data_IF_525724113217
#
_entry.id   IF_525724113217
#
_cell.length_a   1.000
_cell.length_b   1.000
_cell.length_c   1.000
_cell.angle_alpha   90.00
_cell.angle_beta   90.00
_cell.angle_gamma   90.00
#
_symmetry.space_group_name_H-M   'P 1'
#
loop_
_entity.id
_entity.type
_entity.pdbx_description
1 polymer ?
#
# COMPACT_ATOMS: atom_id res chain seq x y z
N UNK A 1 3.00 17.95 -22.14
CA UNK A 1 2.59 16.49 -20.78
C UNK A 1 0.78 16.16 -21.00
N UNK A 2 0.55 15.30 -22.14
CA UNK A 2 -1.01 15.33 -21.74
C UNK A 2 -1.53 14.43 -20.38
N UNK A 3 -2.54 14.98 -19.76
CA UNK A 3 -3.02 14.75 -18.71
C UNK A 3 -3.05 13.06 -18.22
N UNK A 4 -3.61 11.84 -19.39
CA UNK A 4 -3.09 10.88 -19.37
C UNK A 4 -1.65 10.23 -19.19
N UNK A 5 -0.65 10.56 -19.72
CA UNK A 5 0.52 10.44 -19.46
C UNK A 5 1.06 10.70 -18.14
N UNK A 6 0.50 12.03 -17.35
CA UNK A 6 0.95 12.19 -15.89
C UNK A 6 0.30 11.03 -14.87
N UNK A 7 -0.98 11.06 -15.54
CA UNK A 7 -1.74 9.62 -14.67
C UNK A 7 -1.21 8.22 -14.74
N UNK A 8 -0.30 7.88 -15.81
CA UNK A 8 0.33 6.57 -16.48
C UNK A 8 1.88 6.86 -15.06
N UNK A 9 2.37 7.83 -15.61
CA UNK A 9 3.63 7.78 -14.83
C UNK A 9 3.20 7.68 -13.12
N UNK A 10 2.20 7.75 -13.14
CA UNK A 10 1.57 7.92 -11.14
C UNK A 10 1.42 7.15 -10.60
N UNK A 11 1.01 5.92 -11.49
CA UNK A 11 -0.15 4.51 -11.66
C UNK A 11 1.15 3.46 -12.11
N UNK A 12 2.14 3.90 -12.79
CA UNK A 12 3.23 2.74 -12.72
C UNK A 12 4.20 3.32 -11.36
N UNK A 13 4.39 3.77 -10.90
CA UNK A 13 5.04 4.88 -9.65
C UNK A 13 4.83 4.55 -8.47
N UNK A 14 3.38 3.89 -8.24
CA UNK A 14 2.58 3.59 -7.30
C UNK A 14 2.51 2.03 -7.57
N UNK A 15 2.82 1.36 -8.39
CA UNK A 15 2.33 -0.10 -8.99
C UNK A 15 4.15 -0.27 -8.35
N UNK A 16 5.15 0.13 -8.65
CA UNK A 16 6.56 0.10 -8.05
C UNK A 16 6.59 -0.04 -6.72
N UNK A 17 6.41 1.23 -5.97
CA UNK A 17 6.33 1.36 -4.56
C UNK A 17 5.80 0.37 -3.95
N UNK A 18 4.67 -0.12 -4.44
CA UNK A 18 3.28 -0.99 -3.89
C UNK A 18 4.64 -2.66 -3.90
N UNK A 19 4.59 -2.84 -4.98
CA UNK A 19 5.77 -3.93 -5.28
C UNK A 19 7.10 -4.02 -3.89
N UNK A 20 7.45 -3.08 -3.77
CA UNK A 20 8.36 -2.90 -2.89
C UNK A 20 7.86 -2.86 -1.18
N UNK A 21 6.67 -2.14 -1.28
CA UNK A 21 6.62 -2.07 0.18
C UNK A 21 5.87 -3.55 0.84
N UNK A 22 5.13 -4.33 -0.50
CA UNK A 22 4.57 -5.94 0.36
C UNK A 22 5.92 -6.60 0.36
N UNK A 23 6.92 -6.42 -0.32
CA UNK A 23 8.28 -7.15 -0.01
C UNK A 23 8.80 -6.99 1.31
N UNK A 24 8.83 -5.60 1.77
CA UNK A 24 9.16 -5.15 2.61
C UNK A 24 8.20 -5.55 4.06
N UNK A 25 7.11 -6.30 4.08
CA UNK A 25 6.12 -6.61 5.14
C UNK A 25 6.89 -7.72 5.63
N UNK A 26 7.57 -7.62 6.79
CA UNK A 26 7.68 -8.68 7.55
C UNK A 26 6.91 -9.58 7.52
N UNK A 27 7.59 -11.35 7.62
CA UNK A 27 6.63 -12.63 7.50
C UNK A 27 5.25 -12.20 8.70
N UNK A 28 4.44 -11.85 8.73
CA UNK A 28 2.91 -11.96 9.66
C UNK A 28 3.57 -13.01 10.68
N UNK A 29 4.18 -13.02 11.33
CA UNK A 29 4.89 -14.61 12.52
C UNK A 29 4.26 -14.07 13.77
N UNK A 30 3.03 -13.24 13.75
CA UNK A 30 2.33 -12.77 15.03
C UNK A 30 1.17 -14.05 15.28
N UNK A 31 1.64 -15.26 15.65
CA UNK A 31 0.51 -16.38 15.65
C UNK A 31 -0.21 -15.90 17.16
N UNK A 32 -0.94 -17.20 17.60
CA UNK A 32 -1.23 -17.53 19.09
C UNK A 32 -0.06 -16.69 20.18
N UNK A 33 0.97 -16.00 20.06
CA UNK A 33 1.74 -15.46 20.94
C UNK A 33 1.28 -14.41 21.16
N UNK A 34 0.55 -13.17 20.14
CA UNK A 34 0.25 -12.31 20.43
C UNK A 34 -1.10 -11.59 21.61
N UNK A 35 -1.92 -13.25 21.71
CA UNK A 35 -2.96 -13.38 22.25
C UNK A 35 -2.98 -13.53 23.66
N UNK A 36 -1.82 -13.09 24.52
CA UNK A 36 -1.22 -13.15 26.01
C UNK A 36 -1.10 -11.95 26.24
N UNK A 37 -1.75 -10.63 25.93
CA UNK A 37 -1.52 -9.48 26.66
C UNK A 37 -0.41 -8.62 26.77
N UNK A 38 0.64 -8.85 27.21
CA UNK A 38 1.53 -8.77 28.14
C UNK A 38 2.80 -8.35 26.87
N UNK A 39 2.99 -8.71 25.73
CA UNK A 39 3.79 -8.61 24.64
C UNK A 39 3.46 -6.69 24.19
N UNK A 40 2.38 -6.59 24.63
CA UNK A 40 2.33 -5.09 24.19
C UNK A 40 2.22 -4.19 24.14
N UNK A 41 3.09 -4.09 25.62
CA UNK A 41 3.55 -2.42 26.16
C UNK A 41 5.08 -2.07 25.70
N UNK A 42 5.85 -2.71 25.06
CA UNK A 42 7.34 -2.34 24.54
C UNK A 42 7.82 -2.86 23.55
N UNK A 43 6.71 -2.96 22.45
CA UNK A 43 7.17 -2.95 21.00
C UNK A 43 6.93 -1.47 20.26
N UNK A 44 7.80 -0.75 20.15
CA UNK A 44 8.12 0.23 18.84
C UNK A 44 8.02 -0.48 17.76
N UNK A 45 7.95 -1.53 17.69
CA UNK A 45 7.82 -2.54 15.99
C UNK A 45 6.57 -1.95 15.55
N UNK A 46 5.61 -2.37 16.38
CA UNK A 46 4.06 -2.53 16.25
C UNK A 46 3.41 -0.97 15.92
N UNK A 47 3.93 0.21 16.24
CA UNK A 47 3.80 1.03 15.80
C UNK A 47 3.62 1.82 13.88
N UNK A 48 5.21 1.26 13.83
CA UNK A 48 5.81 1.08 12.37
C UNK A 48 4.87 0.22 11.16
N UNK A 49 4.55 -0.82 12.19
CA UNK A 49 4.25 -1.99 11.07
C UNK A 49 2.66 -1.22 11.46
N UNK A 50 1.70 -0.77 11.67
CA UNK A 50 0.38 -0.47 12.06
C UNK A 50 0.49 1.02 10.57
N UNK A 51 1.49 1.36 10.55
CA UNK A 51 1.97 3.14 9.67
C UNK A 51 2.17 2.49 8.33
N UNK A 52 2.91 1.50 8.30
CA UNK A 52 3.31 0.90 7.21
C UNK A 52 1.83 0.03 6.05
N UNK A 53 1.29 -0.83 7.26
CA UNK A 53 -0.22 -1.41 6.73
C UNK A 53 -1.44 -0.18 6.13
N UNK A 54 -1.06 0.72 7.02
CA UNK A 54 -2.06 1.96 6.29
C UNK A 54 -1.40 2.61 5.37
N UNK A 55 -0.33 3.02 4.99
CA UNK A 55 0.33 3.31 3.69
C UNK A 55 0.03 2.07 2.91
N UNK A 56 0.26 1.10 3.07
CA UNK A 56 0.31 0.29 1.37
C UNK A 56 -1.70 0.19 1.35
N UNK A 57 -2.35 0.13 2.37
CA UNK A 57 -3.48 -0.17 2.24
C UNK A 57 -4.18 1.55 1.04
N UNK A 58 -3.81 2.59 1.72
CA UNK A 58 -4.13 3.59 0.83
C UNK A 58 -3.61 3.72 -0.53
N UNK A 59 -2.10 3.27 -0.69
CA UNK A 59 -1.26 2.95 -2.23
C UNK A 59 -2.19 2.62 -2.79
N UNK A 60 -2.72 0.92 -2.22
CA UNK A 60 -3.45 -0.01 -2.87
C UNK A 60 -4.92 0.29 -3.82
N UNK A 61 -5.26 1.10 -2.86
CA UNK A 61 -6.49 2.07 -3.17
C UNK A 61 -6.34 3.46 -4.40
N UNK A 62 -5.49 3.54 -4.43
CA UNK A 62 -4.88 4.89 -5.23
C UNK A 62 -4.51 3.76 -6.61
N UNK A 63 -3.97 2.71 -6.35
CA UNK A 63 -3.46 1.94 -7.54
C UNK A 63 -4.42 1.17 -8.12
N UNK A 64 -5.53 0.89 -7.33
CA UNK A 64 -6.79 0.47 -7.83
C UNK A 64 -7.61 1.45 -8.65
N UNK A 65 -7.73 2.69 -7.88
CA UNK A 65 -8.76 3.54 -8.38
C UNK A 65 -7.96 4.51 -9.75
N UNK A 66 -6.49 4.46 -9.93
CA UNK A 66 -5.89 4.55 -11.57
C UNK A 66 -6.30 3.58 -12.30
N UNK A 67 -6.05 2.44 -11.77
CA UNK A 67 -6.64 1.24 -12.80
C UNK A 67 -7.56 1.22 -13.51
N UNK A 68 -8.94 1.46 -12.75
CA UNK A 68 -9.78 1.57 -13.20
C UNK A 68 -10.15 3.07 -14.13
N UNK A 69 -10.00 4.23 -13.83
CA UNK A 69 -10.10 5.35 -14.40
C UNK A 69 -8.94 5.40 -15.86
N UNK A 70 -7.90 5.26 -15.99
CA UNK A 70 -7.62 4.61 -17.10
C UNK A 70 -7.78 3.40 -17.72
N UNK A 71 -8.57 2.31 -17.50
CA UNK A 71 -9.21 1.34 -18.19
C UNK A 71 -10.47 1.51 -18.84
N UNK A 72 -11.41 2.16 -18.16
CA UNK A 72 -12.58 2.96 -18.21
C UNK A 72 -12.71 4.02 -19.72
N UNK A 73 -11.25 4.44 -20.12
CA UNK A 73 -11.23 5.87 -20.64
C UNK A 73 -11.76 6.98 -21.04
N UNK A 74 -12.54 7.02 -19.49
CA UNK A 74 -13.21 8.18 -19.13
C UNK A 74 -12.38 9.82 -19.93
N UNK A 75 -11.11 9.85 -19.69
CA UNK A 75 -10.44 10.31 -20.35
C UNK A 75 -9.77 10.30 -21.31
N UNK A 76 -10.35 9.78 -22.30
CA UNK A 76 -9.66 9.51 -23.56
C UNK A 76 -10.29 10.16 -24.41
N UNK A 77 -11.77 11.04 -23.95
CA UNK A 77 -12.55 11.95 -25.21
C UNK A 77 -11.64 13.49 -25.12
#
# INVERSE_FOLDING_TARGET
MTLITVLRIIWMASAALLTVLVLLHSPKGDGIAGIGGQAQLFTSAKSAEKTLNQVTWTLSIIFIGLTIILSAGWLAN
#
